data_IF_571706539456
#
_entry.id   IF_571706539456
#
_cell.length_a   1.000
_cell.length_b   1.000
_cell.length_c   1.000
_cell.angle_alpha   90.00
_cell.angle_beta   90.00
_cell.angle_gamma   90.00
#
_symmetry.space_group_name_H-M   'P 1'
#
loop_
_entity.id
_entity.type
_entity.pdbx_description
1 polymer ?
#
# COMPACT_ATOMS: atom_id res chain seq x y z
N UNK A 1 -8.89 -1.39 -42.19
CA UNK A 1 -9.32 -0.21 -40.93
C UNK A 1 -8.95 -1.50 -39.48
N UNK A 2 -7.51 -1.78 -39.69
CA UNK A 2 -7.12 -3.04 -38.32
C UNK A 2 -7.56 -2.09 -36.90
N UNK A 3 -8.89 -2.17 -36.55
CA UNK A 3 -8.90 -1.57 -35.19
C UNK A 3 -7.95 -2.28 -34.07
N UNK A 4 -7.45 -1.23 -33.76
CA UNK A 4 -6.33 -1.78 -32.79
C UNK A 4 -6.66 -2.26 -31.37
N UNK A 5 -7.58 -3.84 -31.20
CA UNK A 5 -7.86 -4.51 -30.42
C UNK A 5 -7.02 -4.28 -28.93
N UNK A 6 -7.35 -3.41 -28.51
CA UNK A 6 -7.04 -2.84 -26.77
C UNK A 6 -7.48 -3.78 -26.28
N UNK A 7 -6.93 -5.08 -26.43
CA UNK A 7 -6.82 -6.42 -25.39
C UNK A 7 -6.21 -5.82 -24.12
N UNK A 8 -7.33 -6.19 -22.47
CA UNK A 8 -6.36 -5.99 -21.64
C UNK A 8 -5.66 -7.30 -20.79
N UNK A 9 -3.96 -6.87 -20.72
CA UNK A 9 -3.34 -8.27 -19.97
C UNK A 9 -3.87 -7.93 -18.96
N UNK A 10 -4.71 -9.19 -18.42
CA UNK A 10 -5.06 -9.22 -17.06
C UNK A 10 -4.50 -9.49 -15.90
N UNK A 11 -2.87 -10.53 -16.82
CA UNK A 11 -2.11 -10.83 -15.92
C UNK A 11 -1.16 -9.90 -14.97
N UNK A 12 -0.89 -9.35 -15.66
CA UNK A 12 -0.31 -7.86 -16.04
C UNK A 12 -0.60 -6.92 -14.74
N UNK A 13 -2.08 -7.18 -14.67
CA UNK A 13 -2.56 -5.89 -13.76
C UNK A 13 -2.76 -6.92 -12.45
N UNK A 14 -2.56 -8.28 -12.08
CA UNK A 14 -2.66 -8.95 -11.59
C UNK A 14 -1.42 -8.69 -10.53
N UNK A 15 -0.20 -8.96 -11.57
CA UNK A 15 1.17 -8.81 -10.80
C UNK A 15 1.85 -7.46 -10.46
N UNK A 16 0.79 -6.05 -11.01
CA UNK A 16 0.60 -5.36 -10.53
C UNK A 16 -0.11 -5.31 -8.78
N UNK A 17 -1.23 -5.08 -8.47
CA UNK A 17 -2.15 -5.85 -7.87
C UNK A 17 -1.33 -6.26 -6.64
N UNK A 18 0.01 -7.22 -7.01
CA UNK A 18 -0.04 -8.35 -6.09
C UNK A 18 1.54 -7.08 -5.49
N UNK A 19 2.32 -7.00 -6.72
CA UNK A 19 3.61 -5.94 -6.33
C UNK A 19 2.94 -4.72 -4.60
N UNK A 20 2.03 -4.39 -5.13
CA UNK A 20 1.45 -3.25 -3.70
C UNK A 20 0.78 -3.85 -2.67
N UNK A 21 0.60 -5.31 -2.91
CA UNK A 21 0.47 -6.13 -1.52
C UNK A 21 1.24 -6.38 -0.90
N UNK A 22 2.88 -6.79 -1.86
CA UNK A 22 4.22 -6.64 -1.33
C UNK A 22 4.59 -5.32 -0.74
N UNK A 23 4.08 -4.05 -0.83
CA UNK A 23 4.99 -3.20 -0.42
C UNK A 23 3.97 -2.35 0.49
N UNK A 24 2.75 -2.92 0.74
CA UNK A 24 1.89 -2.42 2.28
C UNK A 24 3.23 -2.75 3.43
N UNK A 25 3.34 -4.07 3.20
CA UNK A 25 3.85 -4.27 4.78
C UNK A 25 5.39 -3.55 4.85
N UNK A 26 6.07 -3.81 3.83
CA UNK A 26 7.54 -2.89 3.52
C UNK A 26 7.20 -1.79 4.05
N UNK A 27 6.36 -0.82 3.50
CA UNK A 27 6.39 0.69 4.04
C UNK A 27 5.60 0.46 5.58
N UNK A 28 4.84 -0.43 6.12
CA UNK A 28 4.80 0.25 7.70
C UNK A 28 6.32 -0.62 8.40
N UNK A 29 6.93 -1.61 8.07
CA UNK A 29 8.26 -1.86 8.44
C UNK A 29 9.29 -0.98 8.58
N UNK A 30 9.94 -0.20 7.46
CA UNK A 30 10.18 0.65 7.04
C UNK A 30 10.32 2.09 7.79
N UNK A 31 8.96 2.30 8.46
CA UNK A 31 8.29 3.62 9.18
C UNK A 31 7.88 3.41 10.24
N UNK A 32 7.61 2.56 10.82
CA UNK A 32 7.75 1.74 12.20
C UNK A 32 8.75 1.91 12.78
N UNK A 33 9.08 2.54 13.92
CA UNK A 33 10.02 2.54 14.51
C UNK A 33 9.78 1.58 16.19
N UNK A 34 10.14 0.64 16.30
CA UNK A 34 10.04 -0.25 17.46
C UNK A 34 10.40 0.40 18.89
N UNK A 35 9.24 0.33 19.74
CA UNK A 35 9.11 1.04 21.07
C UNK A 35 10.21 0.98 21.61
N UNK A 36 10.44 0.15 21.75
CA UNK A 36 12.22 0.09 22.64
C UNK A 36 13.17 0.53 22.16
N UNK A 37 13.25 0.68 20.35
CA UNK A 37 14.37 1.58 20.32
C UNK A 37 13.83 2.96 20.22
N UNK A 38 12.74 3.53 19.94
CA UNK A 38 12.39 4.99 20.35
C UNK A 38 12.78 5.63 22.00
N UNK A 39 12.75 4.50 23.24
CA UNK A 39 12.54 4.88 24.54
C UNK A 39 13.88 4.95 24.41
N UNK A 40 14.88 3.99 24.49
CA UNK A 40 16.52 3.83 24.45
C UNK A 40 17.03 5.03 23.81
N UNK A 41 16.49 5.92 22.45
CA UNK A 41 17.41 7.13 21.79
C UNK A 41 16.79 8.20 23.25
N UNK A 42 15.48 8.35 23.36
CA UNK A 42 14.64 8.89 24.81
C UNK A 42 16.22 9.31 25.97
N UNK A 43 16.34 7.98 25.97
CA UNK A 43 17.26 8.00 27.51
C UNK A 43 18.41 8.67 27.30
N UNK A 44 19.08 8.90 26.16
CA UNK A 44 19.83 9.94 25.42
C UNK A 44 20.30 11.38 26.15
N UNK A 45 18.94 11.82 26.11
CA UNK A 45 18.70 13.27 26.13
C UNK A 45 19.14 13.82 27.85
N UNK A 46 19.30 13.05 29.03
CA UNK A 46 19.40 12.88 30.14
C UNK A 46 17.70 14.26 30.63
N UNK A 47 18.16 14.24 31.92
CA UNK A 47 16.72 14.68 32.92
C UNK A 47 16.67 16.45 32.43
N UNK A 48 17.70 17.05 31.09
CA UNK A 48 17.36 18.30 30.83
C UNK A 48 17.02 18.58 29.59
N UNK A 49 17.09 17.63 28.77
CA UNK A 49 16.78 17.27 27.29
C UNK A 49 15.17 17.06 27.12
N UNK A 50 14.51 17.23 28.33
CA UNK A 50 13.37 16.16 28.16
C UNK A 50 12.39 16.81 26.96
N UNK A 51 12.35 18.00 26.26
CA UNK A 51 11.44 18.57 25.46
C UNK A 51 12.27 17.94 24.13
N UNK A 52 13.49 17.65 24.16
CA UNK A 52 13.99 16.85 22.91
C UNK A 52 13.50 15.56 22.66
N UNK A 53 13.74 14.97 23.67
CA UNK A 53 12.69 13.75 24.12
C UNK A 53 11.56 13.63 23.54
N UNK A 54 10.70 14.28 23.79
CA UNK A 54 9.25 14.45 23.87
C UNK A 54 9.13 14.78 22.27
N UNK A 55 9.76 15.77 21.55
CA UNK A 55 9.41 15.88 20.09
C UNK A 55 10.14 14.97 19.50
N UNK A 56 10.88 14.22 19.50
CA UNK A 56 11.60 12.74 18.82
C UNK A 56 10.46 12.04 19.59
N UNK A 57 10.11 11.43 19.98
CA UNK A 57 8.80 10.71 21.00
C UNK A 57 7.82 11.16 19.43
N UNK A 58 7.46 11.75 19.42
CA UNK A 58 5.94 12.67 18.77
C UNK A 58 6.30 12.83 17.42
N UNK A 59 7.90 12.74 16.94
CA UNK A 59 8.06 12.65 15.54
C UNK A 59 7.94 11.44 15.04
N UNK A 60 8.33 10.48 15.87
CA UNK A 60 9.00 8.75 15.95
C UNK A 60 7.17 8.18 15.95
N UNK A 61 6.32 8.95 16.73
CA UNK A 61 4.90 8.37 16.85
C UNK A 61 4.15 8.83 15.44
N UNK A 62 4.17 10.29 15.03
CA UNK A 62 3.56 10.01 13.60
C UNK A 62 4.21 9.66 11.68
N UNK A 63 5.41 9.09 12.18
CA UNK A 63 6.04 8.85 11.31
C UNK A 63 5.82 7.21 11.24
N UNK A 64 5.27 6.47 12.24
CA UNK A 64 4.73 5.01 12.49
C UNK A 64 3.11 5.24 12.13
N UNK A 65 2.45 6.32 12.53
CA UNK A 65 1.50 6.53 12.01
C UNK A 65 1.28 6.73 10.05
N UNK A 66 1.70 7.49 9.65
CA UNK A 66 2.38 7.63 8.36
C UNK A 66 2.12 6.46 7.89
N UNK A 67 3.47 5.48 8.27
CA UNK A 67 3.55 3.97 7.68
C UNK A 67 2.35 3.05 7.69
N UNK A 68 2.19 3.28 9.11
CA UNK A 68 0.24 2.31 8.52
C UNK A 68 -0.93 3.18 7.63
N UNK A 69 -0.63 4.72 7.21
CA UNK A 69 -1.54 5.19 6.77
C UNK A 69 -1.27 5.02 4.81
N UNK A 70 -0.08 5.13 4.79
CA UNK A 70 0.82 4.47 3.54
C UNK A 70 0.24 3.02 3.20
N UNK A 71 0.89 2.25 4.01
CA UNK A 71 0.42 0.51 4.10
C UNK A 71 -0.91 0.97 3.78
N UNK A 72 -1.71 1.37 4.43
CA UNK A 72 -3.49 0.53 4.00
C UNK A 72 -3.45 1.31 2.94
N UNK A 73 -2.99 2.55 2.00
CA UNK A 73 -3.23 3.12 0.71
C UNK A 73 -3.03 2.18 -0.43
N UNK A 74 -1.86 1.41 0.05
CA UNK A 74 -1.33 0.18 -0.93
C UNK A 74 -2.32 -0.60 -0.60
N UNK A 75 -2.70 -1.55 -0.16
CA UNK A 75 -3.68 -2.31 -0.02
C UNK A 75 -4.84 -1.90 -0.18
N UNK A 76 -5.37 -0.78 -0.47
CA UNK A 76 -6.86 -0.33 -1.47
C UNK A 76 -6.27 -0.53 -2.33
N UNK A 77 -5.14 0.44 -2.98
CA UNK A 77 -4.97 0.45 -4.04
C UNK A 77 -4.61 -1.31 -5.26
N UNK A 78 -4.52 -2.07 -4.95
CA UNK A 78 -4.41 -3.56 -4.89
C UNK A 78 -5.97 -4.09 -4.84
N UNK A 79 -6.42 -3.59 -4.18
CA UNK A 79 -8.06 -4.40 -3.82
C UNK A 79 -8.77 -3.53 -4.98
N UNK A 80 -8.50 -1.88 -5.73
CA UNK A 80 -9.59 -1.31 -6.36
C UNK A 80 -8.83 -2.05 -7.78
N UNK A 81 -7.29 -2.46 -8.12
CA UNK A 81 -6.93 -3.08 -9.41
C UNK A 81 -7.85 -4.14 -9.35
N UNK A 82 -7.80 -5.20 -8.59
CA UNK A 82 -8.62 -6.70 -8.63
C UNK A 82 -10.30 -6.65 -8.83
N UNK A 83 -10.52 -5.49 -8.34
CA UNK A 83 -12.49 -5.35 -8.66
C UNK A 83 -12.15 -5.01 -9.90
N UNK A 84 -11.70 -4.04 -10.08
CA UNK A 84 -11.63 -3.45 -11.87
C UNK A 84 -11.57 -4.62 -12.63
N UNK A 85 -10.60 -5.33 -12.92
CA UNK A 85 -10.02 -6.41 -13.28
C UNK A 85 -11.07 -7.35 -13.29
N UNK A 86 -11.92 -8.15 -12.33
CA UNK A 86 -13.11 -9.00 -12.37
C UNK A 86 -14.35 -8.07 -13.10
N UNK A 87 -14.04 -7.03 -12.53
CA UNK A 87 -15.22 -6.53 -13.32
C UNK A 87 -15.24 -6.60 -14.95
N UNK A 88 -13.74 -6.31 -15.63
CA UNK A 88 -13.79 -6.09 -17.27
C UNK A 88 -14.01 -7.63 -17.34
N UNK A 89 -13.44 -8.53 -16.72
CA UNK A 89 -13.26 -9.80 -16.96
C UNK A 89 -15.26 -10.73 -17.23
N UNK A 90 -15.33 -9.82 -16.34
CA UNK A 90 -17.26 -10.75 -16.59
C UNK A 90 -17.82 -9.96 -17.60
N UNK A 91 -17.50 -8.73 -17.72
CA UNK A 91 -17.80 -7.49 -19.00
C UNK A 91 -17.66 -8.56 -19.88
N UNK A 92 -16.63 -8.52 -20.18
CA UNK A 92 -16.32 -9.17 -21.42
C UNK A 92 -16.56 -11.15 -21.83
N UNK A 93 -16.72 -11.78 -20.49
CA UNK A 93 -16.96 -12.97 -20.59
C UNK A 93 -18.95 -13.04 -21.40
N UNK A 94 -19.74 -11.75 -20.51
CA UNK A 94 -20.70 -11.70 -21.22
C UNK A 94 -20.99 -11.03 -22.50
N UNK A 95 -20.37 -10.24 -23.02
CA UNK A 95 -20.37 -10.00 -24.44
C UNK A 95 -20.19 -10.93 -25.38
N UNK A 96 -18.92 -11.91 -24.75
CA UNK A 96 -18.49 -12.98 -25.76
C UNK A 96 -20.09 -14.03 -26.16
N UNK A 97 -20.43 -14.21 -24.77
CA UNK A 97 -21.89 -15.17 -24.79
C UNK A 97 -22.65 -14.55 -25.67
N UNK A 98 -23.26 -13.10 -25.47
CA UNK A 98 -24.31 -12.60 -26.56
C UNK A 98 -23.94 -12.67 -27.74
N UNK A 99 -22.22 -12.43 -28.13
CA UNK A 99 -21.77 -12.55 -29.48
C UNK A 99 -22.00 -14.25 -30.37
N UNK A 100 -21.81 -14.95 -29.36
CA UNK A 100 -22.17 -16.38 -30.07
C UNK A 100 -23.71 -17.03 -29.79
N UNK A 101 -24.67 -16.01 -29.61
CA UNK A 101 -25.92 -16.67 -29.62
C UNK A 101 -26.85 -15.57 -30.82
#
# INVERSE_FOLDING_TARGET
MAGNEVKLDFDEWNDHAQWWDQEAPRVRERLTVDPGTAESMGQRFGDIGWEVRQALNETLQARSEAGHSLGQYCEEVAGHIRSNVSSYQQTEEASQQILQT
#
